data_IF_844338521634
#
_entry.id   IF_844338521634
#
_cell.length_a   1.000
_cell.length_b   1.000
_cell.length_c   1.000
_cell.angle_alpha   90.00
_cell.angle_beta   90.00
_cell.angle_gamma   90.00
#
_symmetry.space_group_name_H-M   'P 1'
#
loop_
_entity.id
_entity.type
_entity.pdbx_description
1 polymer ?
#
# COMPACT_ATOMS: atom_id res chain seq x y z
N UNK A 1 41.35 49.29 0.07
CA UNK A 1 40.51 49.15 -1.25
C UNK A 1 39.33 48.48 -1.65
N UNK A 2 38.22 49.50 -1.10
CA UNK A 2 37.16 48.88 -0.89
C UNK A 2 36.63 48.30 -2.24
N UNK A 3 35.77 47.20 -2.50
CA UNK A 3 35.33 46.46 -3.25
C UNK A 3 33.24 46.39 -2.77
N UNK A 4 32.76 47.48 -3.63
CA UNK A 4 31.33 47.36 -3.52
C UNK A 4 30.56 45.55 -4.07
N UNK A 5 29.70 45.35 -3.03
CA UNK A 5 28.79 44.35 -3.39
C UNK A 5 27.49 44.89 -3.76
N UNK A 6 27.32 44.90 -4.89
CA UNK A 6 24.85 45.48 -4.82
C UNK A 6 24.23 44.22 -4.98
N UNK A 7 23.55 44.33 -4.36
CA UNK A 7 22.36 42.73 -4.51
C UNK A 7 21.31 42.79 -5.71
N UNK A 8 21.30 41.82 -6.74
CA UNK A 8 20.75 41.91 -7.37
C UNK A 8 18.77 41.71 -6.75
N UNK A 9 18.26 42.29 -7.02
CA UNK A 9 16.56 42.10 -6.85
C UNK A 9 16.19 41.90 -7.96
N UNK A 10 15.65 40.58 -8.11
CA UNK A 10 14.62 39.87 -9.27
C UNK A 10 13.58 40.30 -8.70
N UNK A 11 12.54 41.11 -9.04
CA UNK A 11 11.24 40.89 -8.87
C UNK A 11 10.37 40.57 -10.51
N UNK A 12 10.20 39.38 -10.60
CA UNK A 12 9.19 39.05 -11.78
C UNK A 12 7.55 38.75 -11.36
N UNK A 13 6.81 39.71 -11.61
CA UNK A 13 5.65 39.47 -11.01
C UNK A 13 4.76 38.84 -12.49
N UNK A 14 4.39 37.08 -12.25
CA UNK A 14 4.04 36.99 -13.39
C UNK A 14 2.57 37.28 -13.23
N UNK A 15 2.04 37.37 -14.85
CA UNK A 15 0.40 38.10 -14.95
C UNK A 15 0.02 36.92 -15.44
N UNK A 16 -1.40 36.95 -14.45
CA UNK A 16 -2.49 36.47 -14.38
C UNK A 16 -3.29 36.11 -16.07
N UNK A 17 -2.68 35.49 -17.00
CA UNK A 17 -3.07 35.37 -18.33
C UNK A 17 -2.62 34.00 -18.91
N UNK A 18 -3.21 32.04 -18.70
CA UNK A 18 -2.77 31.50 -19.28
C UNK A 18 -3.83 30.17 -18.93
N UNK A 19 -4.84 30.75 -18.72
CA UNK A 19 -6.09 29.40 -18.28
C UNK A 19 -7.07 29.29 -19.26
N UNK A 20 -7.09 28.03 -20.33
CA UNK A 20 -7.72 27.74 -20.92
C UNK A 20 -6.72 26.96 -22.21
N UNK A 21 -7.50 25.15 -21.87
CA UNK A 21 -7.46 24.15 -22.72
C UNK A 21 -6.86 23.14 -21.54
N UNK A 22 -7.72 22.53 -20.77
CA UNK A 22 -8.05 20.93 -20.60
C UNK A 22 -8.44 20.37 -21.57
N UNK A 23 -7.90 19.80 -22.43
CA UNK A 23 -8.63 18.41 -23.34
C UNK A 23 -8.92 17.36 -22.76
N UNK A 24 -10.37 17.14 -22.34
CA UNK A 24 -10.97 16.15 -21.70
C UNK A 24 -10.13 14.75 -22.97
N UNK A 25 -9.84 13.68 -22.12
CA UNK A 25 -9.15 12.96 -23.11
C UNK A 25 -10.25 11.48 -22.81
N UNK A 26 -11.35 11.22 -23.51
CA UNK A 26 -12.65 10.20 -22.82
C UNK A 26 -12.08 9.07 -22.00
N UNK A 27 -12.22 8.87 -21.61
CA UNK A 27 -12.66 7.31 -20.89
C UNK A 27 -13.37 6.41 -22.35
N UNK A 28 -12.32 5.71 -22.55
CA UNK A 28 -13.09 4.83 -23.15
C UNK A 28 -13.11 3.48 -22.51
N UNK A 29 -13.83 2.34 -22.47
CA UNK A 29 -14.60 1.49 -21.66
C UNK A 29 -13.69 0.13 -22.19
N UNK A 30 -13.37 -0.77 -21.31
CA UNK A 30 -12.27 -1.67 -21.26
C UNK A 30 -13.65 -2.69 -21.92
N UNK A 31 -12.79 -3.50 -23.17
CA UNK A 31 -13.54 -4.40 -23.69
C UNK A 31 -13.94 -6.02 -22.65
N UNK A 32 -15.26 -6.15 -22.78
CA UNK A 32 -15.98 -7.08 -22.32
C UNK A 32 -15.81 -8.74 -23.07
N UNK A 33 -14.99 -9.16 -22.46
CA UNK A 33 -14.81 -11.19 -22.95
C UNK A 33 -15.15 -11.16 -21.59
N UNK A 34 -16.57 -11.94 -22.32
CA UNK A 34 -17.09 -12.97 -21.80
C UNK A 34 -16.34 -14.23 -21.10
N UNK A 35 -16.02 -14.57 -20.21
CA UNK A 35 -15.21 -15.57 -19.72
C UNK A 35 -16.32 -16.03 -18.51
N UNK A 36 -16.87 -17.14 -18.51
CA UNK A 36 -17.48 -18.07 -17.97
C UNK A 36 -17.03 -18.12 -16.09
N UNK A 37 -16.68 -17.34 -15.55
CA UNK A 37 -15.95 -17.81 -14.30
C UNK A 37 -17.60 -18.11 -13.82
N UNK A 38 -17.17 -19.46 -12.74
CA UNK A 38 -17.81 -20.25 -12.07
C UNK A 38 -18.42 -19.18 -10.86
N UNK A 39 -19.17 -18.97 -10.52
CA UNK A 39 -19.66 -18.08 -9.72
C UNK A 39 -19.55 -18.56 -8.14
N UNK A 40 -18.41 -18.92 -7.49
CA UNK A 40 -18.07 -19.05 -6.31
C UNK A 40 -18.65 -18.20 -5.27
N UNK A 41 -19.89 -18.30 -4.93
CA UNK A 41 -20.12 -17.07 -3.91
C UNK A 41 -19.26 -17.07 -2.64
N UNK A 42 -19.02 -16.05 -2.45
CA UNK A 42 -18.29 -15.84 -1.65
C UNK A 42 -19.40 -16.36 -0.29
N UNK A 43 -18.75 -17.10 1.18
CA UNK A 43 -19.54 -17.53 1.90
C UNK A 43 -20.38 -16.42 2.63
N UNK A 44 -21.90 -16.08 2.65
CA UNK A 44 -22.45 -15.46 3.07
C UNK A 44 -22.67 -15.46 4.88
N UNK A 45 -21.64 -14.87 5.25
CA UNK A 45 -22.25 -15.20 6.99
C UNK A 45 -23.80 -14.96 7.26
N UNK A 46 -24.00 -15.59 7.72
CA UNK A 46 -25.73 -16.29 7.79
C UNK A 46 -25.77 -14.53 8.63
N UNK A 47 -26.81 -14.33 7.77
CA UNK A 47 -27.14 -12.81 8.55
C UNK A 47 -27.48 -12.37 9.94
N UNK A 48 -28.00 -13.39 10.70
CA UNK A 48 -28.12 -13.05 11.94
C UNK A 48 -26.77 -12.98 12.82
N UNK A 49 -25.95 -13.35 12.56
CA UNK A 49 -24.42 -13.36 13.16
C UNK A 49 -23.78 -12.00 12.56
N UNK A 50 -23.68 -11.44 11.47
CA UNK A 50 -23.19 -10.88 10.82
C UNK A 50 -23.61 -9.75 11.42
N UNK A 51 -24.59 -9.05 11.58
CA UNK A 51 -25.40 -7.75 12.37
C UNK A 51 -25.29 -7.99 13.61
N UNK A 52 -25.66 -8.97 14.33
CA UNK A 52 -25.32 -8.87 16.00
C UNK A 52 -24.19 -8.66 16.66
N UNK A 53 -23.21 -9.04 15.16
CA UNK A 53 -21.33 -8.31 15.66
C UNK A 53 -21.35 -6.93 14.80
N UNK A 54 -22.17 -6.74 13.91
CA UNK A 54 -21.66 -5.03 13.50
C UNK A 54 -22.23 -4.04 14.72
N UNK A 55 -23.49 -4.67 15.08
CA UNK A 55 -24.25 -4.23 16.06
C UNK A 55 -23.28 -3.58 17.35
N UNK A 56 -22.93 -4.48 17.91
CA UNK A 56 -21.93 -4.93 18.94
C UNK A 56 -20.97 -4.03 18.18
N UNK A 57 -19.90 -4.10 17.27
CA UNK A 57 -18.77 -3.22 17.26
C UNK A 57 -19.35 -1.53 17.04
N UNK A 58 -20.88 -1.10 16.60
CA UNK A 58 -21.14 0.23 16.08
C UNK A 58 -21.23 0.77 17.54
N UNK A 59 -21.54 0.22 18.59
CA UNK A 59 -22.27 0.16 20.15
C UNK A 59 -20.44 0.19 20.38
N UNK A 60 -19.61 -0.41 20.58
CA UNK A 60 -18.68 -0.04 20.97
C UNK A 60 -17.58 1.08 20.59
N UNK A 61 -17.91 1.14 18.88
CA UNK A 61 -17.32 2.56 18.64
C UNK A 61 -18.07 3.51 18.86
N UNK A 62 -19.52 3.71 19.47
CA UNK A 62 -20.04 4.91 19.60
C UNK A 62 -19.38 5.26 21.41
N UNK A 63 -19.50 3.81 22.04
CA UNK A 63 -18.79 4.51 23.66
C UNK A 63 -17.44 5.04 23.40
N UNK A 64 -16.48 4.48 22.60
CA UNK A 64 -15.15 4.71 22.82
C UNK A 64 -15.01 5.70 22.01
N UNK A 65 -15.84 6.35 21.29
CA UNK A 65 -16.09 7.66 20.62
C UNK A 65 -16.42 8.72 21.51
N UNK A 66 -16.94 8.38 22.76
CA UNK A 66 -17.83 10.06 23.29
C UNK A 66 -16.45 10.13 24.41
N UNK A 67 -16.64 11.63 24.64
CA UNK A 67 -15.39 12.72 24.96
C UNK A 67 -16.72 12.59 26.19
N UNK A 68 -16.11 11.77 27.14
CA UNK A 68 -16.52 11.56 28.73
C UNK A 68 -15.08 11.33 29.47
N UNK A 69 -15.53 10.96 31.13
CA UNK A 69 -13.88 11.27 31.46
C UNK A 69 -13.54 9.69 31.57
N UNK A 70 -14.52 8.98 31.28
CA UNK A 70 -14.20 7.45 30.74
C UNK A 70 -13.28 7.29 30.17
N UNK A 71 -13.31 7.99 28.88
CA UNK A 71 -12.40 7.64 27.59
C UNK A 71 -11.05 8.97 27.41
N UNK A 72 -10.97 9.82 28.55
CA UNK A 72 -9.89 10.52 28.78
C UNK A 72 -8.30 10.28 29.45
N UNK A 73 -7.28 10.56 29.24
CA UNK A 73 -6.02 10.36 29.41
C UNK A 73 -5.74 10.68 30.99
N UNK A 74 -6.13 11.99 31.57
CA UNK A 74 -6.09 12.27 32.83
C UNK A 74 -7.38 11.31 33.30
N UNK A 75 -8.21 10.67 33.51
CA UNK A 75 -8.96 9.79 34.23
C UNK A 75 -8.04 8.86 34.73
N UNK A 76 -7.78 8.69 36.25
CA UNK A 76 -6.93 7.36 36.67
C UNK A 76 -8.14 5.99 36.58
N UNK A 77 -7.17 5.13 36.67
CA UNK A 77 -7.83 3.76 36.73
C UNK A 77 -7.33 3.45 38.24
N UNK A 78 -7.99 2.96 38.58
CA UNK A 78 -7.63 1.99 40.31
C UNK A 78 -6.57 0.98 39.95
N UNK A 79 -5.21 1.03 39.66
CA UNK A 79 -4.13 0.36 39.77
C UNK A 79 -3.87 -0.60 40.93
N UNK A 80 -4.09 -0.29 41.92
CA UNK A 80 -3.89 -0.45 43.35
C UNK A 80 -5.10 -1.53 43.99
N UNK A 81 -4.84 -2.16 44.88
CA UNK A 81 -5.77 -3.15 45.52
C UNK A 81 -6.61 -2.34 46.52
N UNK A 82 -5.99 -1.13 47.05
CA UNK A 82 -6.73 -0.29 48.20
C UNK A 82 -7.57 0.77 47.35
N UNK A 83 -7.55 0.84 46.37
CA UNK A 83 -8.29 2.34 45.13
C UNK A 83 -9.27 1.51 44.62
N UNK A 84 -8.70 0.41 44.02
CA UNK A 84 -9.96 -0.37 43.95
C UNK A 84 -11.42 -0.78 44.86
N UNK A 85 -10.63 -0.93 46.45
CA UNK A 85 -12.05 -1.40 47.45
C UNK A 85 -12.73 0.49 47.28
N UNK A 86 -11.92 1.17 47.06
CA UNK A 86 -12.74 2.52 47.78
C UNK A 86 -13.89 3.13 46.07
N UNK A 87 -12.91 2.62 45.61
CA UNK A 87 -14.03 2.94 44.46
C UNK A 87 -15.27 1.74 43.93
N UNK A 88 -15.09 0.61 44.98
CA UNK A 88 -16.49 -0.28 44.93
C UNK A 88 -17.14 0.36 45.48
N UNK A 89 -17.09 0.71 46.40
CA UNK A 89 -18.51 1.74 47.00
C UNK A 89 -19.00 3.05 46.30
N UNK A 90 -18.04 3.24 45.46
CA UNK A 90 -18.68 4.39 44.49
C UNK A 90 -18.59 3.92 43.07
N UNK A 91 -19.47 3.11 42.09
CA UNK A 91 -19.73 2.55 41.12
C UNK A 91 -19.80 3.65 40.19
N UNK A 92 -19.11 4.15 39.85
CA UNK A 92 -19.41 5.44 38.31
C UNK A 92 -18.24 6.50 38.71
N UNK A 93 -17.69 6.51 39.80
CA UNK A 93 -16.95 7.53 40.24
C UNK A 93 -15.51 7.30 39.43
N UNK A 94 -14.48 7.91 39.02
CA UNK A 94 -13.28 8.45 38.62
C UNK A 94 -12.83 9.52 39.14
N UNK A 95 -11.14 9.34 39.66
CA UNK A 95 -10.19 10.56 39.99
C UNK A 95 -9.53 11.10 38.91
N UNK A 96 -9.56 12.78 38.35
CA UNK A 96 -8.95 13.59 37.73
C UNK A 96 -8.03 14.56 38.34
N UNK A 97 -6.91 14.60 37.34
CA UNK A 97 -5.92 15.21 38.24
C UNK A 97 -5.78 16.68 37.36
N UNK A 98 -6.52 16.77 35.99
CA UNK A 98 -6.60 17.78 35.12
C UNK A 98 -8.40 18.47 34.81
N UNK A 99 -8.97 18.31 36.40
CA UNK A 99 -10.19 18.77 36.10
C UNK A 99 -10.25 20.39 35.90
N UNK A 100 -10.95 21.19 35.19
CA UNK A 100 -10.44 22.35 34.62
C UNK A 100 -11.22 23.72 35.85
N UNK A 101 -11.59 23.08 37.14
CA UNK A 101 -11.85 23.44 38.25
C UNK A 101 -10.83 23.59 39.20
N UNK A 102 -10.00 22.42 39.40
CA UNK A 102 -8.87 21.96 40.04
C UNK A 102 -7.81 21.50 39.65
N UNK A 103 -6.86 22.48 38.41
CA UNK A 103 -5.70 21.78 37.81
C UNK A 103 -4.73 21.44 38.95
N UNK A 104 -4.37 20.37 38.69
CA UNK A 104 -3.17 19.89 39.60
C UNK A 104 -3.84 18.72 40.96
N UNK A 105 -5.13 19.44 41.22
CA UNK A 105 -5.42 18.73 42.34
C UNK A 105 -6.19 16.88 41.70
N UNK A 106 -6.48 16.07 42.47
CA UNK A 106 -6.95 14.68 42.47
C UNK A 106 -8.92 15.17 42.16
N UNK A 107 -9.39 15.30 41.44
CA UNK A 107 -10.83 15.56 41.91
C UNK A 107 -11.84 14.34 41.47
N UNK A 108 -12.78 14.13 41.91
CA UNK A 108 -13.54 13.09 41.75
C UNK A 108 -14.44 13.46 40.83
N UNK A 109 -15.01 12.46 39.46
CA UNK A 109 -15.64 13.30 38.55
C UNK A 109 -16.01 11.72 38.30
N UNK A 110 -17.43 11.58 37.09
CA UNK A 110 -18.83 10.87 36.87
C UNK A 110 -17.52 10.38 35.89
N UNK A 111 -18.14 8.99 35.22
CA UNK A 111 -17.18 8.31 34.11
C UNK A 111 -17.86 9.21 32.71
N UNK A 112 -19.41 9.80 33.51
CA UNK A 112 -19.46 10.22 31.97
C UNK A 112 -19.88 11.83 31.93
N UNK A 113 -18.74 12.57 32.76
CA UNK A 113 -18.86 13.51 33.05
C UNK A 113 -17.74 13.86 31.30
N UNK A 114 -17.85 15.33 30.88
CA UNK A 114 -17.44 15.90 29.93
C UNK A 114 -16.55 17.20 30.27
N UNK A 115 -15.73 17.56 29.79
CA UNK A 115 -15.02 18.82 30.27
C UNK A 115 -13.90 18.79 29.18
N UNK A 116 -13.87 20.43 29.19
CA UNK A 116 -12.87 21.36 28.07
C UNK A 116 -11.38 20.58 28.23
N UNK A 117 -11.00 20.26 29.03
CA UNK A 117 -9.62 19.45 29.32
C UNK A 117 -9.05 18.39 28.68
N UNK A 118 -10.76 17.39 28.02
CA UNK A 118 -10.56 16.31 27.73
C UNK A 118 -9.41 15.87 27.19
N UNK A 119 -8.64 14.65 26.79
CA UNK A 119 -7.89 14.05 25.96
C UNK A 119 -8.11 12.65 25.57
N UNK A 120 -8.58 12.25 24.80
CA UNK A 120 -8.32 10.32 24.39
C UNK A 120 -6.92 10.22 25.05
N UNK A 121 -7.38 9.06 25.77
CA UNK A 121 -6.37 8.04 26.36
C UNK A 121 -5.41 7.19 25.15
N UNK A 122 -6.27 7.07 24.23
CA UNK A 122 -5.84 6.10 23.22
C UNK A 122 -7.27 6.23 22.39
N UNK A 123 -6.45 7.26 21.19
CA UNK A 123 -7.87 7.75 20.17
C UNK A 123 -8.01 6.24 19.50
N UNK A 124 -9.53 6.49 19.13
CA UNK A 124 -10.13 5.51 18.74
C UNK A 124 -9.83 5.22 17.55
N UNK A 125 -9.24 4.01 17.25
CA UNK A 125 -8.84 4.15 15.84
C UNK A 125 -10.20 3.12 15.47
N UNK A 126 -11.00 4.13 14.35
CA UNK A 126 -12.59 3.14 13.63
C UNK A 126 -11.54 3.38 12.41
N UNK A 127 -11.45 1.60 12.14
CA UNK A 127 -11.48 0.97 10.76
C UNK A 127 -12.79 1.50 10.07
N UNK A 128 -12.57 2.44 8.95
CA UNK A 128 -13.36 2.90 8.02
C UNK A 128 -13.94 1.72 7.90
N UNK A 129 -15.56 1.55 7.30
CA UNK A 129 -15.87 0.58 6.30
C UNK A 129 -15.38 0.12 5.23
N UNK A 130 -14.90 -1.08 4.90
CA UNK A 130 -13.78 -1.80 3.96
C UNK A 130 -14.90 -1.51 2.54
N UNK A 131 -14.05 -0.61 1.84
CA UNK A 131 -14.70 -0.40 0.49
C UNK A 131 -15.48 -1.74 0.14
N UNK A 132 -16.26 -1.91 -1.03
CA UNK A 132 -17.08 -2.83 -1.79
C UNK A 132 -15.88 -3.51 -2.60
N UNK A 133 -15.97 -5.20 -2.33
CA UNK A 133 -15.51 -6.02 -3.59
C UNK A 133 -15.29 -5.27 -4.68
N UNK A 134 -13.80 -5.42 -5.49
CA UNK A 134 -14.01 -5.01 -6.79
C UNK A 134 -14.11 -6.22 -7.62
N UNK A 135 -14.77 -7.22 -7.52
CA UNK A 135 -15.33 -8.02 -8.38
C UNK A 135 -15.78 -9.78 -7.46
N UNK A 136 -16.15 -10.37 -7.92
CA UNK A 136 -16.82 -11.50 -7.96
C UNK A 136 -15.33 -12.63 -7.24
N UNK A 137 -15.72 -13.06 -6.20
CA UNK A 137 -14.33 -13.93 -5.56
C UNK A 137 -13.17 -13.94 -4.92
N UNK A 138 -13.86 -11.99 -4.94
CA UNK A 138 -12.04 -11.01 -3.96
C UNK A 138 -13.27 -10.66 -2.63
N UNK A 139 -12.60 -10.82 -1.57
CA UNK A 139 -13.04 -10.35 -0.45
C UNK A 139 -12.28 -9.29 0.09
N UNK A 140 -12.25 -8.25 0.85
CA UNK A 140 -11.80 -6.84 1.48
C UNK A 140 -11.55 -6.68 3.20
N UNK A 141 -9.77 -7.18 3.54
CA UNK A 141 -9.63 -6.93 4.52
C UNK A 141 -9.22 -5.81 4.98
N UNK A 142 -10.44 -4.63 5.75
CA UNK A 142 -9.83 -3.92 6.35
C UNK A 142 -8.67 -3.71 7.65
N UNK A 143 -7.76 -2.77 7.36
CA UNK A 143 -6.73 -2.46 7.89
C UNK A 143 -6.20 -1.47 8.68
N UNK A 144 -5.57 -1.09 9.38
CA UNK A 144 -5.61 0.44 9.85
C UNK A 144 -4.96 1.11 9.08
N UNK A 145 -4.94 2.40 9.14
CA UNK A 145 -4.55 3.76 8.17
C UNK A 145 -5.95 4.00 7.59
N UNK A 146 -7.38 3.52 7.50
CA UNK A 146 -8.07 3.88 7.04
C UNK A 146 -7.76 2.98 5.12
N UNK A 147 -6.71 1.64 5.43
CA UNK A 147 -6.63 0.94 3.97
C UNK A 147 -7.16 -0.16 4.03
N UNK A 148 -7.28 -1.11 3.01
CA UNK A 148 -7.91 -2.27 3.00
C UNK A 148 -7.18 -3.16 2.22
N UNK A 149 -6.52 -4.73 2.40
CA UNK A 149 -6.08 -5.11 1.41
C UNK A 149 -7.14 -6.79 0.76
N UNK A 150 -6.89 -6.38 -0.58
CA UNK A 150 -8.09 -7.81 -1.37
C UNK A 150 -7.26 -8.81 -1.42
N UNK A 151 -7.94 -9.91 -1.42
CA UNK A 151 -7.31 -11.22 -0.60
C UNK A 151 -8.96 -12.03 -1.89
N UNK A 152 -8.07 -13.55 -2.07
CA UNK A 152 -9.37 -14.96 -2.51
C UNK A 152 -10.58 -14.54 -1.17
N UNK A 153 -11.75 -15.54 -2.02
CA UNK A 153 -12.66 -15.67 -0.63
C UNK A 153 -11.84 -16.90 -0.31
N UNK A 154 -11.53 -17.67 -0.84
CA UNK A 154 -10.93 -18.98 -0.11
C UNK A 154 -10.12 -18.80 0.76
N UNK A 155 -9.19 -17.52 1.10
CA UNK A 155 -8.19 -17.20 2.37
C UNK A 155 -9.21 -16.32 2.96
N UNK A 156 -9.98 -15.64 2.51
CA UNK A 156 -10.70 -14.79 3.64
C UNK A 156 -10.61 -15.13 4.80
N UNK A 157 -11.19 -16.31 5.24
CA UNK A 157 -12.08 -16.54 6.57
C UNK A 157 -10.44 -17.20 7.41
N UNK A 158 -9.82 -17.49 7.04
CA UNK A 158 -8.20 -18.11 7.51
C UNK A 158 -7.76 -16.54 8.13
N UNK A 159 -7.52 -16.17 7.23
CA UNK A 159 -6.98 -14.37 7.47
C UNK A 159 -7.65 -13.49 8.14
N UNK A 160 -9.02 -13.57 8.69
CA UNK A 160 -9.89 -12.97 9.19
C UNK A 160 -9.50 -13.22 10.29
N UNK A 161 -9.52 -13.99 11.17
CA UNK A 161 -8.96 -14.45 12.33
C UNK A 161 -7.85 -13.51 12.98
N UNK A 162 -7.23 -12.91 11.95
CA UNK A 162 -6.11 -12.08 12.52
C UNK A 162 -6.69 -10.77 12.49
N UNK A 163 -6.10 -9.52 13.62
CA UNK A 163 -5.59 -8.55 12.94
C UNK A 163 -4.53 -7.97 12.30
N UNK A 164 -4.97 -7.24 11.48
CA UNK A 164 -3.95 -6.66 9.86
C UNK A 164 -4.02 -5.29 10.03
N UNK A 165 -2.70 -4.91 10.23
CA UNK A 165 -2.16 -3.24 10.11
C UNK A 165 -1.51 -3.52 8.46
N UNK A 166 -1.78 -1.93 8.35
CA UNK A 166 -1.07 -1.46 7.17
C UNK A 166 0.39 -0.75 7.57
N UNK A 167 1.07 -1.40 7.09
CA UNK A 167 2.60 -1.04 6.74
C UNK A 167 3.27 -0.09 5.25
N UNK A 168 3.64 1.03 5.79
CA UNK A 168 4.05 1.94 4.96
C UNK A 168 5.50 1.85 5.28
N UNK A 169 6.37 1.45 3.79
CA UNK A 169 7.72 1.74 3.69
C UNK A 169 7.91 2.71 2.40
N UNK A 170 8.04 4.08 2.64
CA UNK A 170 7.94 5.05 1.47
C UNK A 170 6.51 4.66 0.84
N UNK A 171 6.89 4.70 -0.54
CA UNK A 171 5.36 4.85 -1.30
C UNK A 171 4.63 3.44 -1.04
N UNK A 172 5.58 2.15 -0.86
CA UNK A 172 4.73 0.96 -0.76
C UNK A 172 3.77 0.91 0.46
N UNK A 173 3.02 -0.20 0.60
CA UNK A 173 1.99 -0.14 1.42
C UNK A 173 1.93 -1.92 1.86
N UNK A 174 2.01 -2.30 2.88
CA UNK A 174 1.64 -3.97 2.35
C UNK A 174 0.94 -3.99 4.11
N UNK A 175 0.44 -5.56 3.72
CA UNK A 175 -0.57 -5.98 5.06
C UNK A 175 0.34 -6.53 5.67
N UNK A 176 0.37 -6.62 7.01
CA UNK A 176 0.92 -7.15 7.83
C UNK A 176 0.35 -7.48 9.46
N UNK A 177 0.64 -8.20 9.93
CA UNK A 177 0.41 -8.66 11.47
C UNK A 177 1.70 -9.08 12.04
N UNK A 178 1.51 -8.96 13.53
CA UNK A 178 2.40 -8.85 14.62
C UNK A 178 1.82 -10.48 15.43
N UNK A 179 3.13 -11.63 15.51
CA UNK A 179 2.72 -12.60 16.30
C UNK A 179 3.99 -12.83 17.11
N UNK A 180 3.80 -12.98 18.17
CA UNK A 180 4.80 -13.18 19.41
C UNK A 180 6.47 -12.24 19.20
N UNK A 181 6.21 -10.98 18.83
CA UNK A 181 7.07 -10.20 17.96
C UNK A 181 7.57 -10.14 16.51
N UNK A 182 7.59 -11.06 16.11
CA UNK A 182 7.53 -11.55 14.74
C UNK A 182 6.76 -10.58 13.59
N UNK A 183 6.93 -10.05 12.55
CA UNK A 183 6.09 -9.60 11.81
C UNK A 183 5.74 -10.32 10.85
N UNK A 184 4.50 -11.15 10.28
CA UNK A 184 4.07 -11.68 9.06
C UNK A 184 3.65 -10.62 8.35
N UNK A 185 3.65 -11.09 7.15
CA UNK A 185 3.76 -10.13 5.83
C UNK A 185 2.22 -11.38 5.05
N UNK A 186 1.30 -10.80 4.70
CA UNK A 186 -0.24 -11.14 4.32
C UNK A 186 0.35 -12.02 3.01
N UNK A 187 0.77 -11.70 1.88
CA UNK A 187 1.15 -12.21 0.68
C UNK A 187 2.35 -13.53 1.36
N UNK A 188 2.97 -13.53 2.18
CA UNK A 188 3.84 -14.69 2.57
C UNK A 188 2.71 -15.81 3.54
N UNK A 189 2.18 -15.37 4.21
CA UNK A 189 1.09 -16.43 4.93
C UNK A 189 0.11 -16.95 3.38
N UNK A 190 -0.21 -16.33 2.25
CA UNK A 190 -0.74 -16.71 1.17
C UNK A 190 -0.47 -17.91 0.91
N UNK A 191 0.72 -17.12 0.48
CA UNK A 191 1.60 -18.00 -0.63
C UNK A 191 2.54 -18.97 -0.15
N UNK A 192 2.66 -19.33 1.06
CA UNK A 192 3.79 -20.17 1.80
C UNK A 192 5.15 -19.88 1.58
N UNK A 193 5.23 -18.97 1.04
CA UNK A 193 6.60 -19.06 0.54
C UNK A 193 7.64 -19.38 1.24
N UNK A 194 8.84 -20.25 0.40
CA UNK A 194 10.15 -20.74 1.37
C UNK A 194 11.03 -19.44 1.53
N UNK A 195 12.02 -20.27 2.69
CA UNK A 195 12.89 -19.46 2.95
C UNK A 195 14.06 -19.28 1.45
N UNK A 196 14.68 -17.73 2.07
CA UNK A 196 15.15 -17.80 0.67
C UNK A 196 14.43 -16.76 -0.47
N UNK A 197 13.05 -16.96 -0.58
CA UNK A 197 12.25 -16.97 -1.90
C UNK A 197 11.56 -15.40 -1.19
N UNK A 198 11.11 -14.63 -2.07
CA UNK A 198 9.93 -13.64 -1.81
C UNK A 198 8.88 -13.66 -2.70
N UNK A 199 7.87 -12.94 -2.54
CA UNK A 199 6.65 -12.85 -3.05
C UNK A 199 6.76 -11.66 -3.40
N UNK A 200 6.43 -11.32 -5.29
CA UNK A 200 5.96 -10.05 -5.58
C UNK A 200 4.68 -10.24 -5.86
N UNK A 201 4.21 -8.75 -6.11
CA UNK A 201 3.21 -8.45 -6.28
C UNK A 201 3.48 -8.22 -7.85
N UNK A 202 2.28 -8.52 -8.98
CA UNK A 202 2.41 -8.53 -10.58
C UNK A 202 2.40 -7.02 -10.84
N UNK A 203 1.10 -6.47 -10.28
CA UNK A 203 1.00 -5.15 -10.47
C UNK A 203 1.97 -3.86 -9.99
N UNK A 204 2.08 -4.50 -8.97
CA UNK A 204 3.14 -3.39 -7.99
C UNK A 204 2.46 -3.00 -6.85
N UNK A 205 1.01 -3.62 -6.51
CA UNK A 205 -0.12 -2.93 -5.42
C UNK A 205 0.42 -3.99 -3.95
N UNK A 206 0.77 -3.64 -3.24
CA UNK A 206 1.35 -4.47 -1.82
C UNK A 206 0.34 -4.94 -0.97
N UNK A 207 -0.93 -4.24 -1.34
CA UNK A 207 -2.68 -4.49 -0.45
C UNK A 207 -3.53 -5.48 -1.77
N UNK A 208 -2.64 -5.83 -3.03
CA UNK A 208 -3.82 -6.75 -3.87
C UNK A 208 -3.18 -8.40 -3.77
N UNK A 209 -3.36 -8.73 -2.45
CA UNK A 209 -2.77 -10.27 -2.08
C UNK A 209 -3.83 -11.04 -2.62
N UNK A 210 -5.02 -10.98 -3.62
CA UNK A 210 -5.24 -12.35 -4.57
C UNK A 210 -3.86 -13.11 -5.34
N UNK A 211 -4.13 -14.49 -5.16
CA UNK A 211 -3.51 -15.23 -5.70
C UNK A 211 -2.79 -15.04 -7.15
N UNK A 212 -3.76 -14.71 -7.98
CA UNK A 212 -3.07 -14.34 -9.61
C UNK A 212 -2.55 -13.20 -9.77
N UNK A 213 -2.20 -12.48 -8.74
CA UNK A 213 -1.57 -11.20 -8.83
C UNK A 213 -0.32 -11.58 -7.62
N UNK A 214 0.09 -12.57 -6.88
CA UNK A 214 1.01 -13.07 -6.22
C UNK A 214 2.04 -13.96 -7.24
N UNK A 215 3.43 -14.07 -7.12
CA UNK A 215 4.26 -15.01 -7.36
C UNK A 215 5.25 -14.88 -6.34
N UNK A 216 5.96 -16.28 -6.56
CA UNK A 216 7.08 -16.51 -5.78
C UNK A 216 8.69 -16.39 -6.76
N UNK A 217 9.12 -15.45 -6.13
CA UNK A 217 10.23 -15.48 -6.89
C UNK A 217 11.61 -14.94 -5.98
N UNK A 218 12.97 -15.11 -6.64
CA UNK A 218 13.99 -14.65 -6.44
C UNK A 218 14.11 -13.39 -6.06
N UNK A 219 14.94 -12.66 -4.99
CA UNK A 219 15.15 -11.45 -5.16
C UNK A 219 15.55 -10.72 -6.16
N UNK A 220 16.48 -11.27 -6.84
CA UNK A 220 16.59 -10.48 -8.57
C UNK A 220 15.36 -10.47 -8.98
N UNK A 221 14.58 -11.26 -8.88
CA UNK A 221 13.50 -11.88 -10.29
C UNK A 221 12.67 -10.19 -9.90
N UNK A 222 12.32 -10.18 -8.54
CA UNK A 222 11.16 -8.83 -7.74
C UNK A 222 12.02 -7.43 -7.96
N UNK A 223 13.16 -7.26 -8.34
CA UNK A 223 13.47 -6.19 -8.78
C UNK A 223 13.42 -5.75 -9.91
N UNK A 224 13.46 -6.70 -10.74
CA UNK A 224 13.34 -6.49 -12.16
C UNK A 224 11.82 -6.17 -12.41
N UNK A 225 10.70 -6.41 -11.58
CA UNK A 225 9.55 -6.09 -11.66
C UNK A 225 8.96 -4.68 -10.82
N UNK A 226 10.54 -3.48 -10.24
CA UNK A 226 10.49 -2.92 -9.55
C UNK A 226 9.56 -1.34 -10.13
N UNK A 227 8.91 -0.66 -9.82
CA UNK A 227 8.52 0.34 -10.83
C UNK A 227 9.80 1.39 -11.24
N UNK A 228 10.04 2.68 -12.03
CA UNK A 228 10.54 3.40 -12.37
C UNK A 228 11.00 4.27 -11.52
N UNK A 229 12.39 4.46 -11.13
CA UNK A 229 13.00 5.66 -9.78
C UNK A 229 13.51 7.03 -10.66
N UNK A 230 13.79 6.84 -11.81
CA UNK A 230 14.15 7.97 -12.40
C UNK A 230 13.45 9.01 -12.67
N UNK A 231 14.31 10.30 -12.21
CA UNK A 231 13.65 11.38 -12.49
C UNK A 231 13.60 12.18 -13.69
N UNK A 232 14.61 11.89 -14.53
CA UNK A 232 14.86 12.28 -16.08
C UNK A 232 13.68 11.44 -17.06
N UNK A 233 13.18 10.64 -16.96
CA UNK A 233 12.01 9.64 -17.63
C UNK A 233 10.93 9.15 -16.64
N UNK A 234 9.45 9.27 -17.42
CA UNK A 234 8.69 8.57 -17.07
C UNK A 234 8.52 6.76 -17.14
N UNK A 235 9.62 6.21 -18.16
CA UNK A 235 9.84 5.07 -18.47
C UNK A 235 10.71 4.19 -17.71
N UNK A 236 11.16 3.48 -16.95
CA UNK A 236 11.58 2.30 -16.97
C UNK A 236 13.05 2.15 -17.91
N UNK A 237 14.13 2.28 -17.45
CA UNK A 237 15.31 2.16 -18.24
C UNK A 237 15.29 3.07 -19.36
N UNK A 238 14.99 4.20 -19.32
CA UNK A 238 14.70 5.22 -19.78
C UNK A 238 15.77 6.29 -19.75
N UNK A 239 16.53 7.12 -20.32
CA UNK A 239 17.12 8.33 -19.37
C UNK A 239 17.50 9.46 -20.72
N UNK A 240 17.23 10.81 -20.61
CA UNK A 240 17.55 11.74 -22.44
C UNK A 240 18.95 11.67 -21.77
N UNK A 241 19.72 11.83 -22.97
CA UNK A 241 21.07 12.23 -23.11
C UNK A 241 20.97 13.52 -23.36
N UNK A 242 21.83 14.42 -22.84
CA UNK A 242 21.34 15.86 -23.15
C UNK A 242 22.84 16.56 -23.92
N UNK A 243 23.63 15.98 -23.82
CA UNK A 243 24.66 15.97 -24.86
C UNK A 243 24.32 15.73 -26.53
N UNK A 244 23.50 15.06 -26.74
CA UNK A 244 23.46 14.16 -27.47
C UNK A 244 22.23 14.21 -28.19
N UNK A 245 21.55 15.02 -27.65
CA UNK A 245 19.89 14.69 -27.31
C UNK A 245 19.06 13.74 -28.26
N UNK A 246 19.54 12.31 -26.99
CA UNK A 246 18.45 11.49 -27.85
C UNK A 246 18.26 10.85 -26.46
N UNK A 247 17.65 9.42 -26.41
CA UNK A 247 16.70 8.81 -25.32
C UNK A 247 17.52 7.55 -25.21
N UNK A 248 18.66 7.37 -24.05
CA UNK A 248 19.77 5.63 -23.77
C UNK A 248 18.65 5.15 -23.51
N UNK A 249 18.31 3.18 -23.86
CA UNK A 249 17.83 2.49 -22.93
C UNK A 249 18.51 2.00 -22.05
N UNK A 250 18.02 1.42 -21.13
CA UNK A 250 18.83 0.32 -20.87
C UNK A 250 18.26 -0.70 -19.72
N UNK A 251 18.77 -1.87 -19.54
CA UNK A 251 18.17 -2.99 -19.01
C UNK A 251 19.45 -3.56 -17.89
N UNK A 252 18.71 -4.05 -16.77
CA UNK A 252 19.85 -4.97 -15.71
C UNK A 252 20.10 -6.11 -16.27
N UNK A 253 21.27 -6.40 -16.31
CA UNK A 253 21.30 -7.81 -17.00
C UNK A 253 23.09 -8.45 -16.13
N UNK A 254 23.06 -9.30 -15.43
CA UNK A 254 24.17 -10.04 -15.00
C UNK A 254 24.54 -9.53 -14.03
N UNK A 255 23.96 -8.36 -13.07
CA UNK A 255 24.23 -7.91 -12.27
C UNK A 255 24.70 -6.44 -12.15
N UNK A 256 24.82 -6.03 -13.66
CA UNK A 256 25.34 -4.63 -14.32
C UNK A 256 24.20 -4.07 -15.21
N UNK A 257 24.27 -2.43 -15.42
CA UNK A 257 23.11 -1.89 -16.45
C UNK A 257 23.41 -1.94 -17.72
N UNK A 258 23.50 -3.04 -18.56
CA UNK A 258 23.61 -2.59 -20.46
C UNK A 258 22.78 -1.85 -20.89
N UNK A 259 23.40 -1.13 -21.40
CA UNK A 259 22.60 -0.42 -22.62
C UNK A 259 22.35 -0.79 -23.85
N UNK A 260 21.14 -0.55 -24.47
CA UNK A 260 20.63 -1.30 -25.70
C UNK A 260 20.76 -0.37 -26.86
N UNK A 261 20.46 0.88 -26.55
CA UNK A 261 20.78 1.61 -27.31
C UNK A 261 20.25 3.32 -27.46
N UNK A 262 20.37 3.58 -28.54
CA UNK A 262 20.09 5.67 -28.24
C UNK A 262 18.87 5.25 -29.27
N UNK A 263 18.34 6.74 -28.95
CA UNK A 263 16.88 6.91 -29.90
C UNK A 263 16.11 8.01 -29.71
N UNK A 264 15.90 8.57 -30.94
CA UNK A 264 15.20 10.04 -30.79
C UNK A 264 14.21 10.45 -30.59
N UNK A 265 13.35 9.63 -30.01
CA UNK A 265 11.92 9.58 -29.13
C UNK A 265 12.03 8.25 -27.85
N UNK A 266 11.71 8.67 -26.99
CA UNK A 266 11.84 8.38 -25.26
C UNK A 266 10.55 6.93 -25.40
N UNK A 267 9.50 6.91 -25.52
CA UNK A 267 8.43 5.40 -25.67
C UNK A 267 9.71 4.61 -27.01
N UNK A 268 10.10 4.90 -28.25
CA UNK A 268 10.77 3.88 -28.80
C UNK A 268 12.09 3.32 -28.26
N UNK A 269 12.58 3.91 -27.15
CA UNK A 269 13.89 4.22 -26.51
C UNK A 269 12.86 2.74 -25.25
N UNK A 270 12.12 3.12 -24.35
CA UNK A 270 10.97 2.60 -23.86
C UNK A 270 10.41 0.81 -24.17
N UNK A 271 10.21 1.06 -25.59
CA UNK A 271 9.60 -0.46 -26.02
C UNK A 271 10.76 -1.12 -26.96
N UNK A 272 12.11 -0.90 -27.17
CA UNK A 272 12.89 -1.46 -27.20
C UNK A 272 13.96 -2.17 -25.63
N UNK A 273 13.68 -1.15 -24.97
CA UNK A 273 14.25 -1.56 -23.53
C UNK A 273 13.03 -2.92 -23.25
N UNK A 274 11.88 -2.82 -22.84
CA UNK A 274 10.65 -3.76 -22.53
C UNK A 274 11.22 -5.08 -23.17
N UNK A 275 10.87 -4.92 -24.94
CA UNK A 275 11.62 -5.80 -25.65
C UNK A 275 12.87 -7.03 -24.86
N UNK A 276 13.83 -6.35 -25.07
CA UNK A 276 15.19 -6.81 -24.21
C UNK A 276 15.03 -7.42 -22.74
N UNK A 277 14.00 -6.40 -21.79
CA UNK A 277 13.77 -6.76 -20.73
C UNK A 277 12.88 -8.34 -20.22
N UNK A 278 12.14 -8.48 -21.40
CA UNK A 278 11.19 -9.75 -21.73
C UNK A 278 12.30 -10.66 -21.90
N UNK A 279 12.84 -10.85 -23.10
CA UNK A 279 13.82 -11.86 -23.40
C UNK A 279 15.13 -12.01 -22.45
N UNK A 280 15.48 -11.01 -21.15
CA UNK A 280 16.22 -11.91 -20.21
C UNK A 280 15.37 -12.24 -19.10
N UNK A 281 14.22 -11.61 -18.88
CA UNK A 281 13.48 -11.86 -17.74
C UNK A 281 12.12 -12.84 -17.65
N UNK A 282 11.55 -12.18 -18.74
CA UNK A 282 10.21 -13.19 -19.62
C UNK A 282 9.08 -12.28 -18.40
N UNK A 283 8.03 -12.99 -17.81
CA UNK A 283 7.16 -12.63 -16.83
C UNK A 283 7.46 -11.60 -15.84
N UNK A 284 8.92 -11.82 -15.34
CA UNK A 284 9.13 -10.74 -14.48
C UNK A 284 9.83 -9.53 -14.75
N UNK A 285 9.49 -9.18 -16.03
CA UNK A 285 10.22 -7.86 -16.82
C UNK A 285 8.78 -6.90 -15.85
N UNK A 286 9.03 -6.15 -15.76
CA UNK A 286 8.61 -4.75 -15.29
C UNK A 286 8.35 -4.16 -16.52
N UNK A 287 6.87 -3.63 -17.64
CA UNK A 287 7.19 -3.60 -19.23
C UNK A 287 5.98 -2.23 -18.86
N UNK A 288 6.69 -1.05 -19.10
CA UNK A 288 6.42 0.37 -19.89
C UNK A 288 5.01 0.47 -20.53
N UNK A 289 4.86 -0.58 -21.29
CA UNK A 289 3.62 -0.42 -22.59
C UNK A 289 2.74 -1.90 -22.29
N UNK A 290 2.35 -2.49 -20.92
CA UNK A 290 2.39 -3.98 -21.00
C UNK A 290 1.21 -4.33 -21.76
N UNK A 291 -0.04 -3.31 -22.13
CA UNK A 291 -0.71 -3.91 -23.41
C UNK A 291 -0.08 -4.26 -24.54
N UNK A 292 0.65 -4.07 -24.54
CA UNK A 292 1.49 -4.63 -26.28
C UNK A 292 2.25 -6.27 -25.95
N UNK A 293 2.04 -6.02 -24.40
CA UNK A 293 2.44 -7.78 -24.80
C UNK A 293 1.38 -8.69 -23.51
N UNK A 294 0.83 -9.31 -24.26
CA UNK A 294 0.08 -10.11 -24.03
C UNK A 294 1.29 -12.03 -23.57
N UNK A 295 0.30 -12.38 -22.44
CA UNK A 295 0.96 -13.63 -22.16
C UNK A 295 2.16 -14.46 -23.08
N UNK A 296 1.22 -14.78 -24.27
CA UNK A 296 2.02 -15.79 -25.48
C UNK A 296 3.45 -14.94 -25.91
N UNK A 297 3.00 -13.96 -26.35
CA UNK A 297 4.14 -12.92 -26.80
C UNK A 297 5.38 -12.82 -25.33
N UNK A 298 5.33 -12.77 -24.27
CA UNK A 298 5.98 -12.24 -23.68
C UNK A 298 6.99 -13.88 -23.78
N UNK A 299 6.16 -15.24 -23.82
CA UNK A 299 6.86 -16.60 -24.00
C UNK A 299 7.35 -16.85 -25.10
N UNK A 300 7.72 -16.36 -26.07
CA UNK A 300 7.94 -16.40 -27.23
C UNK A 300 9.04 -15.76 -27.14
N UNK A 301 9.03 -14.69 -27.04
CA UNK A 301 9.78 -13.76 -26.78
C UNK A 301 11.27 -14.14 -26.09
N UNK A 302 10.50 -14.58 -24.52
CA UNK A 302 11.22 -14.96 -23.80
C UNK A 302 12.77 -16.20 -24.03
N UNK A 303 11.60 -17.69 -24.77
CA UNK A 303 12.30 -18.42 -25.32
C UNK A 303 13.35 -18.57 -26.18
N UNK A 304 12.96 -17.14 -27.41
CA UNK A 304 14.46 -16.81 -28.67
C UNK A 304 15.28 -16.10 -27.32
N UNK A 305 15.37 -15.56 -26.27
CA UNK A 305 16.15 -14.91 -25.20
C UNK A 305 16.87 -16.03 -24.37
N UNK A 306 16.44 -16.77 -24.17
CA UNK A 306 17.30 -18.36 -23.48
C UNK A 306 17.91 -19.11 -24.70
N UNK A 307 17.44 -19.25 -25.83
CA UNK A 307 17.92 -20.04 -27.31
C UNK A 307 19.37 -19.22 -27.35
N UNK A 308 19.29 -17.83 -27.32
CA UNK A 308 20.39 -16.79 -27.67
C UNK A 308 21.35 -17.06 -26.75
N UNK A 309 21.33 -17.26 -25.32
CA UNK A 309 21.92 -17.47 -24.10
C UNK A 309 22.81 -18.17 -24.14
N UNK A 310 22.24 -19.99 -24.44
CA UNK A 310 22.34 -21.51 -24.67
C UNK A 310 23.52 -21.44 -25.77
N UNK A 311 23.48 -20.69 -26.63
CA UNK A 311 24.30 -20.88 -28.15
C UNK A 311 25.19 -19.77 -27.56
N UNK A 312 25.34 -18.90 -26.88
CA UNK A 312 26.32 -18.13 -26.25
C UNK A 312 27.30 -18.05 -25.48
N UNK A 313 26.54 -19.42 -24.43
CA UNK A 313 27.69 -20.30 -23.79
C UNK A 313 28.16 -21.32 -24.24
N UNK A 314 27.77 -22.12 -25.27
CA UNK A 314 28.27 -23.18 -26.00
C UNK A 314 29.13 -22.79 -26.72
N UNK A 315 29.69 -21.41 -27.34
CA UNK A 315 30.30 -20.61 -28.13
C UNK A 315 31.85 -20.86 -27.04
N UNK A 316 31.69 -20.03 -25.70
CA UNK A 316 33.07 -20.26 -24.62
C UNK A 316 33.47 -21.58 -24.59
#
# INVERSE_FOLDING_TARGET
MTGDRRPITRDRRLTTEDRGRRTEAGNAPLPTENRELRTGNCPRVPPGRAQAHADSLEAQRLEASKRCCQNCAFAMRPTTKWFRILLAEFPGLLACFNHPNAPGEMTETSRLSVCRNFRYRHRPSFRLEAPAPPGPGICVIPLTKGKSAYVDAEDYDRLMKHKWTASSSGPKCYAQRNEKGRSIMMHREIMHAPKGMVVDHIDGNGLNNCKSNLRICTQGQNICNSRPRGKTSVFKGVSYDKERGKYKAFVWENGATAMIGRYDDAAEAAKARDYRAVQLHGEFAYLNFPAAWPKERVQAVYAEGQTLRDKLEAEK
#
